data_IF_566722880748
#
_entry.id   IF_566722880748
#
_cell.length_a   1.000
_cell.length_b   1.000
_cell.length_c   1.000
_cell.angle_alpha   90.00
_cell.angle_beta   90.00
_cell.angle_gamma   90.00
#
_symmetry.space_group_name_H-M   'P 1'
#
loop_
_entity.id
_entity.type
_entity.pdbx_description
1 polymer ?
#
# COMPACT_ATOMS: atom_id res chain seq x y z
N UNK A 1 16.96 -11.72 -33.47
CA UNK A 1 16.09 -11.88 -32.61
C UNK A 1 16.01 -11.66 -30.90
N UNK A 2 16.27 -10.95 -30.65
CA UNK A 2 16.17 -10.41 -28.79
C UNK A 2 14.67 -9.35 -28.58
N UNK A 3 14.31 -10.23 -27.96
CA UNK A 3 12.65 -9.50 -27.69
C UNK A 3 12.80 -8.62 -26.59
N UNK A 4 12.49 -7.06 -27.24
CA UNK A 4 12.46 -5.93 -26.76
C UNK A 4 11.25 -6.37 -25.43
N UNK A 5 11.49 -6.37 -24.52
CA UNK A 5 11.05 -6.12 -22.95
C UNK A 5 10.09 -4.80 -23.07
N UNK A 6 8.54 -4.85 -23.08
CA UNK A 6 7.89 -3.69 -23.29
C UNK A 6 7.44 -3.31 -21.56
N UNK A 7 8.37 -2.34 -21.67
CA UNK A 7 8.57 -1.49 -20.28
C UNK A 7 7.25 -0.32 -20.59
N UNK A 8 6.14 -0.98 -20.27
CA UNK A 8 5.02 -0.16 -19.90
C UNK A 8 5.33 1.07 -18.86
N UNK A 9 5.84 2.15 -20.00
CA UNK A 9 6.29 3.47 -19.28
C UNK A 9 5.13 4.09 -18.57
N UNK A 10 4.98 3.52 -17.17
CA UNK A 10 4.15 4.65 -16.05
C UNK A 10 3.80 6.01 -16.36
N UNK A 11 2.91 6.47 -17.59
CA UNK A 11 3.09 7.80 -17.67
C UNK A 11 2.58 8.31 -15.70
N UNK A 12 3.11 8.82 -15.31
CA UNK A 12 2.57 9.49 -13.79
C UNK A 12 0.94 10.28 -14.38
N UNK A 13 0.32 9.42 -13.97
CA UNK A 13 -1.43 10.42 -13.95
C UNK A 13 -1.36 11.57 -12.88
N UNK A 14 -0.79 12.48 -13.02
CA UNK A 14 -0.57 13.65 -12.21
C UNK A 14 -2.02 13.77 -11.93
N UNK A 15 -2.39 14.26 -10.76
CA UNK A 15 -4.03 15.04 -10.34
C UNK A 15 -3.76 16.07 -9.39
N UNK A 16 -4.08 16.67 -9.73
CA UNK A 16 -4.96 18.14 -8.87
C UNK A 16 -5.76 17.73 -8.18
N UNK A 17 -5.93 18.07 -6.65
CA UNK A 17 -6.50 17.54 -5.49
C UNK A 17 -7.09 19.35 -4.94
N UNK A 18 -7.74 19.81 -5.35
CA UNK A 18 -8.60 20.95 -4.63
C UNK A 18 -8.56 21.24 -3.02
N UNK A 19 -8.70 20.25 -2.65
CA UNK A 19 -8.59 20.80 -0.71
C UNK A 19 -7.01 20.34 -0.51
N UNK A 20 -6.38 19.93 -1.53
CA UNK A 20 -4.96 19.71 -0.63
C UNK A 20 -4.22 21.25 -1.30
N UNK A 21 -4.59 21.73 -2.44
CA UNK A 21 -4.28 22.77 -3.39
C UNK A 21 -2.43 22.76 -3.79
N UNK A 22 -2.85 21.37 -4.56
CA UNK A 22 -1.82 20.55 -5.00
C UNK A 22 -1.92 19.50 -5.84
N UNK A 23 -1.21 18.69 -6.78
CA UNK A 23 -1.20 17.97 -7.60
C UNK A 23 0.07 16.81 -7.05
N UNK A 24 -0.80 15.92 -6.98
CA UNK A 24 0.07 13.92 -6.76
C UNK A 24 0.03 13.53 -8.13
N UNK A 25 0.93 12.61 -8.32
CA UNK A 25 1.61 11.66 -8.91
C UNK A 25 0.67 10.05 -8.20
N UNK A 26 -0.55 9.88 -9.18
CA UNK A 26 -1.65 8.79 -9.06
C UNK A 26 -0.64 7.27 -9.97
N UNK A 27 -0.68 5.95 -9.01
CA UNK A 27 0.03 4.37 -9.46
C UNK A 27 1.50 5.22 -10.05
N UNK A 28 2.17 6.25 -9.53
CA UNK A 28 3.55 6.51 -9.81
C UNK A 28 4.32 5.67 -9.73
N UNK A 29 5.39 5.73 -10.72
CA UNK A 29 6.58 4.50 -10.66
C UNK A 29 7.27 4.31 -9.19
N UNK A 30 7.25 4.98 -8.36
CA UNK A 30 7.83 4.76 -7.21
C UNK A 30 6.80 3.64 -6.30
N UNK A 31 5.12 3.95 -6.44
CA UNK A 31 4.35 3.43 -5.65
C UNK A 31 4.29 1.63 -6.06
N UNK A 32 4.25 1.67 -7.27
CA UNK A 32 4.38 0.33 -8.07
C UNK A 32 5.25 0.05 -7.82
N UNK A 33 6.79 -0.05 -8.25
CA UNK A 33 8.02 -0.93 -7.76
C UNK A 33 8.17 -1.18 -6.44
N UNK A 34 7.39 -0.40 -5.47
CA UNK A 34 7.49 -0.75 -4.33
C UNK A 34 6.81 -1.70 -3.91
N UNK A 35 5.85 -1.44 -4.47
CA UNK A 35 4.30 -2.68 -4.42
C UNK A 35 4.92 -3.81 -5.08
N UNK A 36 5.63 -4.24 -5.58
CA UNK A 36 6.41 -4.98 -6.60
C UNK A 36 7.23 -6.03 -6.22
N UNK A 37 7.98 -5.44 -4.69
CA UNK A 37 8.81 -6.13 -3.87
C UNK A 37 8.15 -6.96 -2.83
N UNK A 38 6.61 -6.85 -2.27
CA UNK A 38 5.68 -7.26 -1.18
C UNK A 38 5.00 -8.28 -1.45
N UNK A 39 4.95 -9.08 -3.48
CA UNK A 39 4.20 -9.82 -3.90
C UNK A 39 4.18 -10.90 -3.50
N UNK A 40 2.93 -12.20 -3.24
CA UNK A 40 2.96 -13.30 -2.66
C UNK A 40 3.47 -14.10 -4.26
N UNK A 41 4.50 -15.21 -4.28
CA UNK A 41 4.70 -15.93 -5.08
C UNK A 41 4.81 -16.03 -6.53
N UNK A 42 6.17 -16.11 -7.29
CA UNK A 42 6.31 -15.25 -8.88
C UNK A 42 6.27 -16.78 -8.95
N UNK A 43 5.38 -18.09 -8.56
CA UNK A 43 5.13 -19.15 -9.53
C UNK A 43 3.95 -19.25 -10.12
N UNK A 44 3.13 -18.43 -9.94
CA UNK A 44 1.83 -18.11 -10.76
C UNK A 44 1.32 -16.72 -10.07
N UNK A 45 1.49 -15.52 -10.83
CA UNK A 45 0.56 -14.31 -10.39
C UNK A 45 -0.85 -14.33 -10.55
N UNK A 46 -1.05 -14.78 -11.72
CA UNK A 46 -2.18 -14.89 -12.58
C UNK A 46 -3.61 -15.84 -11.60
N UNK A 47 -3.26 -16.58 -11.17
CA UNK A 47 -3.82 -17.69 -10.72
C UNK A 47 -5.03 -17.25 -9.60
N UNK A 48 -6.04 -17.17 -9.18
CA UNK A 48 -7.20 -16.57 -8.12
C UNK A 48 -7.21 -17.65 -7.06
N UNK A 49 -7.04 -17.24 -6.02
CA UNK A 49 -7.05 -18.42 -4.98
C UNK A 49 -7.99 -17.68 -3.94
N UNK A 50 -7.79 -18.76 -2.63
CA UNK A 50 -8.76 -18.06 -1.49
C UNK A 50 -7.70 -17.93 -0.38
N UNK A 51 -7.80 -16.81 -0.45
CA UNK A 51 -6.70 -15.87 1.01
C UNK A 51 -7.20 -16.74 2.06
N UNK A 52 -6.61 -17.54 3.24
CA UNK A 52 -6.69 -17.95 4.02
C UNK A 52 -6.47 -16.97 5.08
N UNK A 53 -5.52 -15.60 4.97
CA UNK A 53 -5.51 -14.80 6.22
C UNK A 53 -6.23 -14.31 5.78
N UNK A 54 -6.81 -13.47 4.51
CA UNK A 54 -7.72 -12.67 4.49
C UNK A 54 -9.66 -13.24 4.82
N UNK A 55 -9.69 -14.96 5.57
CA UNK A 55 -11.01 -15.42 5.96
C UNK A 55 -11.11 -16.24 4.19
N UNK A 56 -10.58 -16.37 3.33
CA UNK A 56 -10.53 -17.35 1.92
C UNK A 56 -11.26 -16.34 1.35
N UNK A 57 -11.22 -15.10 1.50
CA UNK A 57 -11.37 -14.02 0.65
C UNK A 57 -10.56 -14.51 -0.82
N UNK A 58 -11.45 -14.24 -2.26
CA UNK A 58 -10.71 -15.03 -3.34
C UNK A 58 -9.77 -13.52 -4.03
N UNK A 59 -8.38 -13.48 -4.20
CA UNK A 59 -7.32 -12.92 -3.96
C UNK A 59 -6.45 -13.14 -5.77
N UNK A 60 -6.17 -12.71 -7.08
CA UNK A 60 -5.54 -12.92 -7.45
C UNK A 60 -4.13 -11.95 -7.45
N UNK A 61 -3.44 -11.78 -8.46
CA UNK A 61 -2.51 -11.05 -8.47
C UNK A 61 -1.70 -10.39 -7.44
N UNK A 62 -1.46 -9.19 -7.25
CA UNK A 62 -0.82 -8.35 -6.18
C UNK A 62 -1.61 -8.41 -4.92
N UNK A 63 -2.66 -8.78 -4.64
CA UNK A 63 -3.63 -9.02 -3.86
C UNK A 63 -4.72 -8.30 -4.28
N UNK A 64 -5.68 -8.47 -5.47
CA UNK A 64 -6.61 -8.40 -6.01
C UNK A 64 -7.62 -8.77 -5.29
N UNK A 65 -8.51 -8.10 -5.13
CA UNK A 65 -9.87 -8.70 -4.40
C UNK A 65 -11.13 -7.81 -4.44
N UNK A 66 -12.42 -8.41 -4.48
CA UNK A 66 -13.87 -7.47 -4.35
C UNK A 66 -13.70 -6.26 -3.71
N UNK A 67 -12.43 -5.83 -2.80
CA UNK A 67 -12.12 -4.25 -2.20
C UNK A 67 -11.59 -3.24 -3.24
N UNK A 68 -10.80 -3.74 -3.70
CA UNK A 68 -10.31 -3.10 -5.36
C UNK A 68 -10.30 -2.99 -6.13
N UNK A 69 -11.59 -4.09 -7.01
CA UNK A 69 -11.81 -4.39 -8.07
C UNK A 69 -13.18 -4.24 -8.16
N UNK A 70 -14.17 -3.95 -9.24
CA UNK A 70 -15.09 -3.92 -9.68
C UNK A 70 -15.09 -5.45 -10.59
N UNK A 71 -13.91 -6.20 -10.93
CA UNK A 71 -14.50 -6.78 -12.08
C UNK A 71 -13.94 -8.71 -10.74
N UNK A 72 -15.11 -9.43 -11.16
CA UNK A 72 -15.28 -10.73 -10.39
C UNK A 72 -14.04 -11.50 -9.94
N UNK A 73 -13.39 -11.62 -8.99
CA UNK A 73 -12.69 -12.41 -8.71
C UNK A 73 -12.71 -13.94 -8.44
N UNK A 74 -12.54 -14.69 -9.07
CA UNK A 74 -12.99 -15.79 -9.04
C UNK A 74 -12.39 -17.15 -8.99
N UNK A 75 -12.28 -17.83 -7.50
CA UNK A 75 -11.24 -19.01 -7.45
C UNK A 75 -11.42 -19.71 -8.52
N UNK A 76 -10.18 -19.94 -9.20
CA UNK A 76 -9.41 -20.76 -9.84
C UNK A 76 -9.41 -20.51 -11.51
N UNK A 77 -10.28 -19.20 -11.51
CA UNK A 77 -9.66 -18.25 -12.72
C UNK A 77 -8.32 -18.18 -12.80
N UNK A 78 -7.69 -17.61 -14.33
CA UNK A 78 -6.16 -17.35 -14.34
C UNK A 78 -6.64 -15.51 -15.16
N UNK A 79 -5.54 -14.92 -14.94
CA UNK A 79 -5.42 -13.61 -15.22
C UNK A 79 -4.13 -13.39 -15.75
N UNK A 80 -4.44 -12.74 -17.16
CA UNK A 80 -3.57 -12.56 -18.00
C UNK A 80 -2.14 -11.62 -17.44
N UNK A 81 -0.56 -11.49 -17.23
CA UNK A 81 0.54 -10.25 -17.09
C UNK A 81 -0.65 -9.05 -17.22
N UNK A 82 -1.14 -9.33 -18.57
CA UNK A 82 -1.40 -7.41 -19.20
C UNK A 82 -2.86 -6.79 -18.07
N UNK A 83 -3.21 -7.94 -17.95
CA UNK A 83 -4.92 -7.94 -16.87
C UNK A 83 -4.26 -7.14 -15.36
N UNK A 84 -3.47 -8.06 -15.27
CA UNK A 84 -2.91 -7.92 -13.23
C UNK A 84 -2.56 -6.34 -13.29
N UNK A 85 -1.50 -6.41 -14.57
CA UNK A 85 -0.97 -4.82 -14.71
C UNK A 85 -2.18 -3.36 -14.38
N UNK A 86 -3.53 -3.69 -15.22
CA UNK A 86 -4.35 -2.58 -15.46
C UNK A 86 -5.23 -3.21 -14.25
N UNK A 87 -5.26 -3.87 -13.97
CA UNK A 87 -6.28 -4.09 -12.65
C UNK A 87 -6.02 -3.40 -11.94
N UNK A 88 -4.33 -4.05 -11.30
CA UNK A 88 -4.01 -3.30 -10.28
C UNK A 88 -3.21 -1.85 -10.79
N UNK A 89 -3.15 -1.06 -11.41
CA UNK A 89 -3.18 0.60 -11.41
C UNK A 89 -4.38 0.96 -11.27
N UNK A 90 -5.70 0.60 -11.93
CA UNK A 90 -6.62 0.99 -11.56
C UNK A 90 -7.38 1.12 -10.54
N UNK A 91 -7.16 -0.32 -9.58
CA UNK A 91 -7.12 -0.29 -8.27
C UNK A 91 -6.30 0.71 -7.07
N UNK A 92 -4.92 0.46 -7.10
CA UNK A 92 -4.37 1.60 -6.88
C UNK A 92 -4.76 3.08 -7.19
N UNK A 93 -5.38 3.55 -8.32
CA UNK A 93 -5.50 4.77 -8.43
C UNK A 93 -7.06 5.04 -7.87
N UNK A 94 -8.15 4.00 -7.43
CA UNK A 94 -9.38 4.14 -6.79
C UNK A 94 -8.90 4.23 -5.27
N UNK A 95 -7.45 3.43 -5.20
CA UNK A 95 -7.28 3.35 -3.78
C UNK A 95 -6.44 4.88 -3.24
N UNK A 96 -6.16 5.29 -4.08
CA UNK A 96 -5.40 6.90 -3.50
C UNK A 96 -6.12 7.38 -3.83
N UNK A 97 -7.21 7.45 -4.84
CA UNK A 97 -8.25 8.85 -4.49
C UNK A 97 -8.73 8.81 -3.29
N UNK A 98 -9.51 7.51 -2.68
CA UNK A 98 -10.10 7.87 -1.29
C UNK A 98 -8.96 7.95 -0.01
N UNK A 99 -7.45 7.36 -0.45
CA UNK A 99 -6.80 8.23 0.39
C UNK A 99 -6.60 9.56 0.41
N UNK A 100 -6.09 10.21 -0.60
CA UNK A 100 -6.52 11.63 -0.65
C UNK A 100 -7.06 12.61 0.26
N UNK A 101 -8.08 11.96 0.44
CA UNK A 101 -9.51 12.77 0.96
C UNK A 101 -9.18 12.40 2.69
N UNK A 102 -7.88 11.60 2.83
CA UNK A 102 -7.39 11.74 4.58
C UNK A 102 -6.55 12.74 4.99
N UNK A 103 -5.63 13.32 3.64
CA UNK A 103 -4.61 14.36 3.73
C UNK A 103 -5.35 15.55 3.96
N UNK A 104 -5.01 16.37 5.35
CA UNK A 104 -5.59 18.04 4.97
C UNK A 104 -4.23 18.84 4.92
N UNK A 105 -3.47 18.38 3.95
CA UNK A 105 -2.16 19.09 3.37
C UNK A 105 -1.55 18.19 2.32
N UNK A 106 -0.88 19.20 1.04
CA UNK A 106 -0.24 18.31 0.48
C UNK A 106 0.67 17.81 0.74
N UNK A 107 0.95 16.00 0.68
CA UNK A 107 2.05 15.43 1.46
C UNK A 107 3.38 15.24 0.12
N UNK A 108 4.37 15.44 0.60
CA UNK A 108 5.27 14.57 -0.42
C UNK A 108 5.19 13.52 -0.80
N UNK A 109 5.37 13.78 -2.21
CA UNK A 109 5.06 12.04 -2.86
C UNK A 109 5.55 10.92 -2.25
N UNK A 110 6.81 10.80 -1.88
CA UNK A 110 7.39 9.44 -0.98
C UNK A 110 6.08 9.11 0.07
N UNK A 111 5.42 10.37 0.77
CA UNK A 111 4.57 10.24 1.84
C UNK A 111 3.18 9.86 1.28
N UNK A 112 3.03 10.06 -0.19
CA UNK A 112 1.28 9.69 -0.22
C UNK A 112 1.91 7.97 -0.79
N UNK A 113 3.15 7.91 -1.73
CA UNK A 113 3.18 6.53 -2.04
C UNK A 113 3.49 5.67 -0.81
N UNK A 114 3.99 5.98 0.10
CA UNK A 114 4.08 5.14 1.14
C UNK A 114 2.70 4.84 2.10
N UNK A 115 1.95 6.08 2.12
CA UNK A 115 0.44 5.55 2.94
C UNK A 115 0.02 4.88 1.86
N UNK A 116 0.35 4.44 0.11
CA UNK A 116 -0.29 4.12 -0.87
C UNK A 116 -0.12 2.96 -0.30
N UNK A 117 0.91 2.16 -0.26
CA UNK A 117 1.34 0.67 0.31
C UNK A 117 1.04 0.06 1.43
N UNK A 118 0.86 1.28 2.61
CA UNK A 118 0.27 0.98 3.84
C UNK A 118 -1.06 0.67 3.64
N UNK A 119 -1.93 1.47 3.00
CA UNK A 119 -3.44 1.49 2.74
C UNK A 119 -3.74 0.25 1.49
N UNK A 120 -3.09 -0.38 0.65
CA UNK A 120 -2.90 -1.25 0.24
C UNK A 120 -3.03 -2.97 0.99
N UNK A 121 -2.19 -2.73 1.88
CA UNK A 121 -1.97 -3.77 2.83
C UNK A 121 -3.09 -3.90 3.65
N UNK A 122 -3.45 -2.73 4.69
CA UNK A 122 -4.12 -2.41 5.44
C UNK A 122 -5.63 -1.95 5.45
N UNK A 123 -5.60 -1.58 4.17
CA UNK A 123 -7.15 -0.41 4.01
C UNK A 123 -6.74 1.01 4.36
N UNK A 124 -7.62 1.73 3.59
CA UNK A 124 -7.50 3.22 3.23
C UNK A 124 -7.95 3.84 4.39
N UNK A 125 -9.24 2.98 5.49
CA UNK A 125 -10.06 3.60 6.98
C UNK A 125 -8.73 3.41 7.98
N UNK A 126 -7.76 2.46 8.16
CA UNK A 126 -6.76 2.32 8.61
C UNK A 126 -5.70 3.22 8.62
N UNK A 127 -5.18 3.26 7.39
CA UNK A 127 -4.46 4.08 7.40
C UNK A 127 -4.41 5.95 7.43
N UNK A 128 -5.95 6.19 7.47
CA UNK A 128 -6.60 7.43 7.79
C UNK A 128 -6.54 7.25 9.06
N UNK A 129 -7.29 6.49 10.08
CA UNK A 129 -6.83 6.79 11.61
C UNK A 129 -5.82 6.25 11.62
N UNK A 130 -4.65 6.24 11.31
CA UNK A 130 -3.59 6.01 11.91
C UNK A 130 -2.88 6.96 12.32
N UNK A 131 -1.58 6.79 13.24
CA UNK A 131 -0.78 7.73 14.31
C UNK A 131 0.33 8.14 13.52
N UNK A 132 0.95 7.19 11.97
CA UNK A 132 1.25 8.27 10.83
C UNK A 132 0.61 9.49 9.99
N UNK A 133 -0.79 9.62 10.08
CA UNK A 133 -2.10 10.12 9.02
C UNK A 133 -1.92 11.42 10.50
N UNK A 134 -2.08 11.28 11.36
CA UNK A 134 -2.22 12.32 12.44
C UNK A 134 -1.16 13.54 12.60
N UNK A 135 0.38 13.01 12.58
CA UNK A 135 1.70 13.53 11.94
C UNK A 135 1.77 14.01 11.02
N UNK A 136 1.19 13.10 9.76
CA UNK A 136 1.80 13.89 8.45
C UNK A 136 0.50 15.40 8.15
N UNK A 137 -0.49 15.08 8.52
CA UNK A 137 -1.29 16.12 8.47
C UNK A 137 -1.24 17.42 9.84
N UNK A 138 -0.33 16.95 10.46
CA UNK A 138 0.29 17.85 11.71
C UNK A 138 1.44 18.47 10.55
N UNK A 139 1.91 18.42 9.65
CA UNK A 139 3.50 18.62 8.78
C UNK A 139 4.81 18.42 9.73
N UNK A 140 4.48 16.92 10.68
CA UNK A 140 5.16 16.39 10.52
C UNK A 140 5.77 14.75 9.91
N UNK A 141 6.36 15.27 8.52
CA UNK A 141 6.53 14.43 7.59
C UNK A 141 7.40 12.74 7.77
N UNK A 142 8.53 13.27 8.79
CA UNK A 142 9.53 12.05 8.89
C UNK A 142 9.22 11.43 10.79
N UNK A 143 8.10 12.13 11.16
CA UNK A 143 7.49 11.49 12.26
C UNK A 143 6.62 10.36 11.21
N UNK A 144 5.57 10.84 10.71
CA UNK A 144 4.30 9.96 10.23
C UNK A 144 5.24 8.83 9.42
N UNK A 145 6.11 9.27 8.78
CA UNK A 145 6.88 8.08 7.85
C UNK A 145 7.35 6.92 9.23
N UNK A 146 8.50 7.11 10.44
CA UNK A 146 8.44 6.34 11.36
C UNK A 146 7.34 5.50 11.67
N UNK A 147 6.54 6.71 12.41
CA UNK A 147 4.93 5.81 12.81
C UNK A 147 4.43 4.67 11.87
N UNK A 148 4.90 4.82 10.16
CA UNK A 148 4.35 3.49 9.33
C UNK A 148 5.03 2.20 10.31
N UNK A 149 5.87 2.04 11.39
CA UNK A 149 6.34 0.64 11.24
C UNK A 149 6.48 0.27 12.96
N UNK A 150 6.50 2.07 13.46
CA UNK A 150 6.90 2.00 15.23
C UNK A 150 6.04 2.83 15.66
N UNK A 151 5.88 2.53 16.96
CA UNK A 151 5.05 3.55 17.87
C UNK A 151 6.05 4.40 18.55
N UNK A 152 5.69 5.48 18.97
CA UNK A 152 6.58 6.49 19.86
C UNK A 152 7.08 5.56 20.86
N UNK A 153 7.25 4.53 21.33
CA UNK A 153 7.75 4.09 22.30
C UNK A 153 8.47 2.88 21.69
N UNK A 154 8.59 2.87 20.49
CA UNK A 154 9.79 1.97 19.31
C UNK A 154 9.12 0.34 19.23
N UNK A 155 8.05 0.38 20.02
CA UNK A 155 7.60 -1.10 19.44
C UNK A 155 6.65 -0.73 18.51
N UNK A 156 7.37 -2.25 17.26
CA UNK A 156 6.31 -2.85 16.06
C UNK A 156 4.76 -2.33 15.81
N UNK A 157 4.32 -2.02 14.92
CA UNK A 157 2.99 -1.14 14.70
C UNK A 157 2.64 -2.36 13.12
N UNK A 158 1.14 -2.21 12.89
CA UNK A 158 0.95 -3.12 11.91
C UNK A 158 1.76 -4.22 11.38
N UNK A 159 2.27 -5.32 12.74
CA UNK A 159 2.40 -5.87 12.12
C UNK A 159 2.61 -7.27 12.50
N UNK A 160 1.02 -7.14 13.44
CA UNK A 160 0.42 -8.30 14.45
C UNK A 160 -1.27 -8.76 13.42
N UNK A 161 -1.63 -10.08 13.40
CA UNK A 161 -2.16 -10.37 12.43
C UNK A 161 -3.86 -10.95 14.10
N UNK A 162 -4.97 -11.08 14.24
CA UNK A 162 -5.69 -12.13 14.83
C UNK A 162 -5.52 -13.38 14.63
N UNK A 163 -5.20 -14.35 15.41
CA UNK A 163 -4.81 -15.13 15.42
C UNK A 163 -6.91 -16.11 15.04
N UNK A 164 -7.49 -15.60 15.33
CA UNK A 164 -9.09 -15.86 15.38
C UNK A 164 -9.54 -16.71 16.75
N UNK A 165 -8.32 -16.81 17.37
CA UNK A 165 -8.62 -16.92 19.40
C UNK A 165 -8.39 -15.74 19.98
N UNK A 166 -9.72 -15.75 21.38
CA UNK A 166 -9.80 -14.60 22.04
C UNK A 166 -9.47 -14.96 23.44
N UNK A 167 -8.37 -14.04 24.14
CA UNK A 167 -7.93 -14.13 25.44
C UNK A 167 -8.92 -14.12 26.31
N UNK A 168 -8.49 -14.71 27.69
CA UNK A 168 -9.53 -14.87 28.49
C UNK A 168 -10.49 -13.54 29.06
N UNK A 169 -9.62 -12.70 28.80
CA UNK A 169 -10.08 -10.96 29.03
C UNK A 169 -10.77 -10.49 28.11
N UNK A 170 -11.27 -11.33 26.99
CA UNK A 170 -12.08 -10.92 25.50
C UNK A 170 -11.38 -10.39 24.92
N UNK A 171 -10.06 -9.83 24.59
CA UNK A 171 -9.29 -9.16 23.11
C UNK A 171 -9.21 -10.35 22.62
N UNK A 172 -8.98 -10.05 21.60
CA UNK A 172 -8.54 -10.89 20.54
C UNK A 172 -7.02 -11.24 20.40
N UNK A 173 -6.87 -12.46 20.31
CA UNK A 173 -5.01 -13.11 20.19
C UNK A 173 -4.53 -12.33 19.26
N UNK A 174 -3.49 -11.74 19.35
CA UNK A 174 -2.54 -11.46 18.18
C UNK A 174 -0.79 -11.49 17.96
N UNK A 175 -0.68 -11.90 16.42
CA UNK A 175 0.43 -12.70 16.64
C UNK A 175 1.39 -11.89 15.76
N UNK A 176 2.71 -11.75 15.84
CA UNK A 176 3.40 -11.19 14.97
C UNK A 176 3.91 -11.79 14.05
N UNK A 177 3.78 -10.95 12.71
CA UNK A 177 4.52 -11.81 12.02
C UNK A 177 5.74 -10.62 11.54
N UNK A 178 6.73 -11.44 11.04
CA UNK A 178 8.02 -10.70 11.06
C UNK A 178 8.13 -10.16 9.43
N UNK A 179 7.54 -10.74 8.52
CA UNK A 179 6.87 -10.21 6.92
C UNK A 179 6.25 -8.87 7.34
N UNK A 180 5.47 -9.04 7.97
CA UNK A 180 5.11 -7.59 7.36
C UNK A 180 5.62 -6.50 8.26
N UNK A 181 6.68 -6.60 9.29
CA UNK A 181 7.55 -5.79 10.06
C UNK A 181 8.43 -5.47 9.14
N UNK A 182 9.24 -6.52 8.20
CA UNK A 182 9.91 -6.00 6.94
C UNK A 182 9.44 -5.29 6.21
N UNK A 183 8.03 -5.17 5.76
CA UNK A 183 7.43 -4.43 5.00
C UNK A 183 7.44 -3.35 5.56
N UNK A 184 6.80 -2.81 6.97
CA UNK A 184 6.79 -1.46 7.53
C UNK A 184 8.33 -0.98 7.36
N UNK A 185 8.95 -2.03 7.84
CA UNK A 185 10.81 -1.08 8.19
C UNK A 185 10.76 -0.62 6.46
N UNK A 186 10.51 -1.22 5.38
CA UNK A 186 10.57 -0.99 4.10
C UNK A 186 9.91 0.38 3.69
N UNK A 187 8.73 0.28 4.19
CA UNK A 187 8.31 1.59 3.62
C UNK A 187 8.76 2.82 4.82
N UNK A 188 9.06 2.64 5.80
CA UNK A 188 9.56 4.04 6.70
C UNK A 188 10.83 4.17 5.94
N UNK A 189 11.73 3.39 5.44
CA UNK A 189 12.82 3.83 4.70
C UNK A 189 12.69 4.79 3.79
N UNK A 190 11.90 3.66 2.79
CA UNK A 190 11.62 4.56 1.20
C UNK A 190 10.98 5.93 1.30
N UNK A 191 9.63 5.98 2.58
CA UNK A 191 9.03 7.31 2.92
C UNK A 191 10.31 8.55 3.38
N UNK A 192 11.24 8.32 4.34
CA UNK A 192 12.13 9.24 5.08
C UNK A 192 13.47 9.17 3.56
N UNK A 193 13.34 8.37 2.92
CA UNK A 193 14.64 8.54 1.84
C UNK A 193 14.22 9.46 0.59
N UNK A 194 12.64 9.03 0.38
CA UNK A 194 12.69 10.52 -0.78
C UNK A 194 11.92 11.56 0.42
N UNK A 195 11.76 12.09 0.80
CA UNK A 195 12.01 13.48 1.90
C UNK A 195 13.22 14.01 1.65
N UNK A 196 14.59 13.66 2.60
CA UNK A 196 16.00 13.65 1.58
C UNK A 196 16.16 14.13 0.25
N UNK A 197 15.21 13.56 -0.70
CA UNK A 197 15.74 13.79 -2.17
C UNK A 197 14.64 14.80 -2.86
N UNK A 198 13.68 14.86 -2.08
CA UNK A 198 13.01 16.21 -2.32
C UNK A 198 13.58 17.97 -1.73
N UNK A 199 14.26 17.51 -1.06
CA UNK A 199 14.83 18.64 -0.26
C UNK A 199 16.27 18.96 -1.19
N UNK A 200 17.28 18.02 -1.97
CA UNK A 200 18.19 18.05 -2.94
C UNK A 200 17.34 18.83 -4.32
N UNK A 201 16.43 18.85 -4.52
CA UNK A 201 15.94 19.52 -5.90
C UNK A 201 15.78 20.62 -5.89
N UNK A 202 16.32 21.48 -6.88
CA UNK A 202 16.12 23.43 -6.55
C UNK A 202 14.49 23.75 -6.80
#
# INVERSE_FOLDING_TARGET
MSSAGTAFAATDRLRYFPHLMGTLALASAGVLTFLGQWEPDQRDPGLVYADKLAGGLPTVCKGITRHVTSTPVVVGQRWTPARCAQEEGAAIEALQLRLAQCFTRLPPQSVFDMSTSHAWNNGVGNTCASQAMVAWNAGEWALGCRRLGLSDSGKPVWSYVRTGRTLPDGRPEMRFVQGLANRRAAETTACLEGLLQGHRTP
#
